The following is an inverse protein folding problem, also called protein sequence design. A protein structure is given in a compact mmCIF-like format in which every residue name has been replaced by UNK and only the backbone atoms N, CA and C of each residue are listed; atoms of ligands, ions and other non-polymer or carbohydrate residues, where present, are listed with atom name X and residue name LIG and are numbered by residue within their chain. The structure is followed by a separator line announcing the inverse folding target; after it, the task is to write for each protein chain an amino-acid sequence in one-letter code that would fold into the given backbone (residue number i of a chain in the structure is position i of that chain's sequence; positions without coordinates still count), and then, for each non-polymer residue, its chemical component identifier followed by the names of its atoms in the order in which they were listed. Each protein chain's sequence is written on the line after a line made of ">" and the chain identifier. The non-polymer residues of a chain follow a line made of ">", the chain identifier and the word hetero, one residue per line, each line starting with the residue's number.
data_IF_466984778782
#
_entry.id   IF_466984778782
#
_cell.length_a   1.000
_cell.length_b   1.000
_cell.length_c   1.000
_cell.angle_alpha   90.00
_cell.angle_beta   90.00
_cell.angle_gamma   90.00
#
_symmetry.space_group_name_H-M   'P 1'
#
loop_
_entity.id
_entity.type
_entity.pdbx_description
1 polymer ?
#
# COMPACT_ATOMS: atom_id res chain seq x y z
N UNK A 1 3.54 -18.33 23.68
CA UNK A 1 3.51 -16.14 23.72
C UNK A 1 4.23 -16.32 22.30
N UNK A 2 3.38 -16.29 21.25
CA UNK A 2 4.42 -16.21 20.16
C UNK A 2 3.36 -14.67 19.44
N UNK A 3 4.31 -13.30 19.78
CA UNK A 3 4.20 -12.30 19.36
C UNK A 3 4.29 -11.89 17.74
N UNK A 4 3.51 -12.99 17.14
CA UNK A 4 3.79 -12.93 15.69
C UNK A 4 3.05 -11.27 15.10
N UNK A 5 3.70 -10.46 15.38
CA UNK A 5 3.43 -9.03 14.73
C UNK A 5 3.05 -9.61 13.40
N UNK A 6 1.50 -9.75 12.83
CA UNK A 6 1.29 -9.79 11.60
C UNK A 6 1.91 -9.75 10.48
N UNK A 7 2.83 -10.67 9.75
CA UNK A 7 3.29 -10.19 8.68
C UNK A 7 2.71 -8.98 7.62
N UNK A 8 2.90 -8.09 7.75
CA UNK A 8 2.31 -6.78 6.52
C UNK A 8 1.61 -5.92 7.35
N UNK A 9 1.58 -5.97 8.67
CA UNK A 9 0.88 -4.60 9.44
C UNK A 9 1.38 -2.97 8.76
N UNK A 10 2.31 -3.15 8.27
CA UNK A 10 2.99 -2.07 7.54
C UNK A 10 2.51 -1.78 6.22
N UNK A 11 1.87 -3.11 5.60
CA UNK A 11 1.42 -2.49 4.09
C UNK A 11 -0.20 -2.79 4.68
N UNK A 12 -0.94 -3.06 5.91
CA UNK A 12 -2.07 -2.63 5.80
C UNK A 12 -2.04 -1.38 6.08
N UNK A 13 -1.62 -0.77 6.90
CA UNK A 13 -1.70 0.78 7.18
C UNK A 13 -1.14 1.08 5.72
N UNK A 14 -0.85 1.28 5.04
CA UNK A 14 -0.54 1.51 3.30
C UNK A 14 -1.51 1.26 2.78
N UNK A 15 -2.33 0.15 2.66
CA UNK A 15 -3.49 0.09 1.58
C UNK A 15 -4.31 1.19 2.29
N UNK A 16 -4.80 1.00 3.71
CA UNK A 16 -5.81 2.18 4.48
C UNK A 16 -5.73 3.48 4.19
N UNK A 17 -4.22 3.78 4.69
CA UNK A 17 -3.97 5.23 3.91
C UNK A 17 -3.95 5.52 2.35
N UNK A 18 -3.59 4.73 1.17
CA UNK A 18 -3.76 5.41 -0.11
C UNK A 18 -5.23 5.46 -0.20
N UNK A 19 -6.15 4.33 0.19
CA UNK A 19 -7.77 4.12 -0.10
C UNK A 19 -8.29 5.63 0.46
N UNK A 20 -8.09 6.28 1.41
CA UNK A 20 -8.21 7.45 1.93
C UNK A 20 -7.74 8.78 1.18
N UNK A 21 -6.63 8.26 0.53
CA UNK A 21 -6.23 9.71 -0.04
C UNK A 21 -6.87 9.56 -1.86
N UNK A 22 -7.31 8.42 -1.68
CA UNK A 22 -7.79 7.74 -3.38
C UNK A 22 -8.92 8.46 -3.81
N UNK A 23 -9.78 8.72 -2.81
CA UNK A 23 -10.68 9.47 -3.02
C UNK A 23 -11.05 11.05 -3.76
N UNK A 24 -9.38 11.61 -3.23
CA UNK A 24 -9.47 13.02 -3.65
C UNK A 24 -9.07 12.75 -5.12
N UNK A 25 -9.06 12.09 -6.17
CA UNK A 25 -8.65 11.97 -7.15
C UNK A 25 -7.31 12.14 -7.95
N UNK A 26 -6.70 11.71 -6.82
CA UNK A 26 -4.95 11.70 -6.76
C UNK A 26 -4.66 10.08 -7.61
N UNK A 27 -3.68 10.26 -8.28
CA UNK A 27 -3.04 9.32 -9.27
C UNK A 27 -2.62 8.38 -8.31
N UNK A 28 -3.55 6.67 -8.65
CA UNK A 28 -2.90 5.54 -7.37
C UNK A 28 -1.66 5.30 -7.28
N UNK A 29 -0.82 5.53 -8.20
CA UNK A 29 0.74 5.47 -8.77
C UNK A 29 1.48 6.28 -7.51
N UNK A 30 1.34 7.50 -7.41
CA UNK A 30 1.71 8.23 -6.63
C UNK A 30 1.35 8.16 -5.17
N UNK A 31 0.42 8.05 -4.33
CA UNK A 31 -0.27 7.07 -3.36
C UNK A 31 0.61 6.42 -2.65
N UNK A 32 0.85 5.11 -3.77
CA UNK A 32 1.71 3.98 -3.30
C UNK A 32 3.27 4.17 -3.24
N UNK A 33 3.69 5.30 -4.37
CA UNK A 33 5.16 5.62 -3.95
C UNK A 33 5.20 6.26 -2.46
N UNK A 34 4.18 7.35 -2.31
CA UNK A 34 4.00 7.66 -0.57
C UNK A 34 3.85 7.21 0.00
N UNK A 35 3.17 6.31 0.20
CA UNK A 35 3.00 4.97 1.14
C UNK A 35 4.39 4.11 0.90
N UNK A 36 4.49 3.88 0.27
CA UNK A 36 5.99 3.32 0.19
C UNK A 36 7.23 3.51 1.02
N UNK A 37 7.40 5.04 0.61
CA UNK A 37 8.24 6.04 1.71
C UNK A 37 8.02 5.99 2.99
N UNK A 38 6.23 6.31 3.09
CA UNK A 38 5.74 6.84 4.43
C UNK A 38 6.12 5.07 5.11
N UNK A 39 6.00 4.45 5.21
CA UNK A 39 5.81 2.91 5.74
C UNK A 39 6.96 2.06 5.60
N UNK A 40 7.84 2.35 5.00
CA UNK A 40 9.26 1.84 4.92
C UNK A 40 8.63 0.76 4.27
N UNK A 41 7.61 0.36 3.07
CA UNK A 41 7.81 -0.76 2.43
C UNK A 41 8.58 -1.30 1.73
N UNK A 42 9.20 -2.70 1.66
CA UNK A 42 10.07 -3.48 0.60
C UNK A 42 9.33 -3.35 -0.60
N UNK A 43 10.55 -3.73 -1.98
CA UNK A 43 10.09 -3.81 -3.18
C UNK A 43 8.92 -4.22 -3.17
N UNK A 44 8.90 -5.56 -2.54
CA UNK A 44 8.03 -6.47 -2.95
C UNK A 44 6.70 -6.48 -2.17
N UNK A 45 6.65 -5.35 -1.49
CA UNK A 45 4.92 -5.11 -0.80
C UNK A 45 4.79 -3.98 -1.54
N UNK A 46 5.99 -2.90 -1.87
CA UNK A 46 5.42 -1.95 -3.13
C UNK A 46 4.58 -2.48 -4.62
N UNK A 47 5.67 -3.11 -5.14
CA UNK A 47 5.09 -4.44 -5.81
C UNK A 47 3.27 -4.37 -5.79
N UNK A 48 3.31 -5.32 -4.53
CA UNK A 48 2.21 -5.70 -4.30
C UNK A 48 1.03 -4.57 -4.77
N UNK A 49 1.49 -3.97 -3.90
CA UNK A 49 0.39 -2.80 -3.97
C UNK A 49 0.29 -2.27 -5.19
N UNK A 50 1.22 -1.90 -6.09
CA UNK A 50 1.05 -1.55 -7.69
C UNK A 50 -0.21 -2.20 -8.09
N UNK A 51 -0.03 -3.61 -8.16
CA UNK A 51 -0.34 -4.59 -8.91
C UNK A 51 -1.62 -4.73 -8.37
N UNK A 52 -2.17 -4.96 -6.80
CA UNK A 52 -3.66 -4.48 -6.19
C UNK A 52 -4.21 -3.48 -6.83
N UNK A 53 -3.91 -2.37 -6.79
CA UNK A 53 -4.54 -0.86 -7.17
C UNK A 53 -3.92 -0.72 -8.51
N UNK A 54 -3.02 -1.20 -9.40
CA UNK A 54 -3.17 -1.05 -10.92
C UNK A 54 -4.08 -2.10 -11.67
N UNK A 55 -4.63 -3.27 -10.64
CA UNK A 55 -5.05 -4.06 -11.92
C UNK A 55 -6.75 -3.17 -12.11
N UNK A 56 -6.93 -2.37 -12.99
CA UNK A 56 -8.18 -2.16 -13.88
C UNK A 56 -8.83 -3.75 -14.12
N UNK A 57 -9.76 -4.08 -14.06
CA UNK A 57 -10.38 -4.72 -15.02
C UNK A 57 -10.82 -4.22 -16.45
N UNK A 58 -10.08 -4.86 -16.83
CA UNK A 58 -9.96 -4.40 -18.39
C UNK A 58 -11.48 -4.83 -18.94
#
# INVERSE_FOLDING_TARGET
>A
MSQMQPEGEEIRKAIKWISANMEEGKKKSKLIEEAAIKFDLSPAQTDFLINFFSKKPA
#
